data_IF_833019948019
#
_entry.id   IF_833019948019
#
_cell.length_a   1.000
_cell.length_b   1.000
_cell.length_c   1.000
_cell.angle_alpha   90.00
_cell.angle_beta   90.00
_cell.angle_gamma   90.00
#
_symmetry.space_group_name_H-M   'P 1'
#
loop_
_entity.id
_entity.type
_entity.pdbx_description
1 polymer ?
#
# COMPACT_ATOMS: atom_id res chain seq x y z
N UNK A 1 31.82 32.60 -22.75
CA UNK A 1 31.59 31.75 -23.98
C UNK A 1 31.07 30.57 -23.21
N UNK A 2 30.36 30.11 -22.75
CA UNK A 2 29.87 28.36 -22.08
C UNK A 2 29.98 27.64 -23.19
N UNK A 3 30.28 26.60 -22.78
CA UNK A 3 30.46 25.22 -23.83
C UNK A 3 29.04 24.04 -23.83
N UNK A 4 28.08 24.26 -25.04
CA UNK A 4 27.14 23.37 -24.80
C UNK A 4 26.82 21.68 -24.34
N UNK A 5 28.25 21.30 -24.04
CA UNK A 5 28.87 20.17 -23.23
C UNK A 5 28.48 19.98 -22.14
N UNK A 6 28.08 21.49 -21.41
CA UNK A 6 27.98 21.41 -19.89
C UNK A 6 26.62 21.45 -19.55
N UNK A 7 25.67 22.25 -20.37
CA UNK A 7 24.22 21.97 -20.11
C UNK A 7 23.53 20.32 -20.90
N UNK A 8 24.48 20.24 -21.64
CA UNK A 8 23.85 18.27 -21.57
C UNK A 8 24.17 17.39 -20.85
N UNK A 9 25.07 17.77 -19.72
CA UNK A 9 25.66 16.94 -18.52
C UNK A 9 24.16 17.17 -17.40
N UNK A 10 23.82 18.48 -17.06
CA UNK A 10 22.54 18.77 -16.52
C UNK A 10 21.55 17.85 -16.42
N UNK A 11 21.43 18.04 -18.04
CA UNK A 11 19.92 17.17 -18.44
C UNK A 11 19.56 15.34 -18.34
N UNK A 12 21.14 15.12 -17.73
CA UNK A 12 21.47 13.77 -17.99
C UNK A 12 20.82 13.34 -16.37
N UNK A 13 21.69 14.19 -15.56
CA UNK A 13 21.35 13.39 -13.83
C UNK A 13 20.03 14.28 -13.45
N UNK A 14 19.39 14.87 -14.16
CA UNK A 14 17.86 15.04 -13.73
C UNK A 14 17.13 13.90 -14.46
N UNK A 15 17.54 12.82 -15.41
CA UNK A 15 16.64 12.27 -15.86
C UNK A 15 17.05 10.57 -14.72
N UNK A 16 18.17 10.81 -14.60
CA UNK A 16 18.91 9.61 -13.98
C UNK A 16 18.21 9.01 -12.54
N UNK A 17 17.76 10.74 -12.19
CA UNK A 17 16.85 10.58 -10.25
C UNK A 17 15.76 10.37 -10.29
N UNK A 18 14.71 9.87 -11.80
CA UNK A 18 13.27 9.44 -11.90
C UNK A 18 13.58 7.61 -12.09
N UNK A 19 14.37 7.23 -12.42
CA UNK A 19 14.88 5.82 -12.59
C UNK A 19 14.39 4.87 -11.07
N UNK A 20 15.05 5.55 -9.81
CA UNK A 20 14.99 4.03 -8.84
C UNK A 20 14.07 4.73 -7.73
N UNK A 21 12.94 5.29 -7.92
CA UNK A 21 11.72 5.59 -6.88
C UNK A 21 11.08 4.54 -7.02
N UNK A 22 11.09 3.53 -5.89
CA UNK A 22 10.12 2.40 -5.31
C UNK A 22 8.48 3.35 -5.37
N UNK A 23 7.65 3.86 -5.53
CA UNK A 23 6.24 4.22 -5.55
C UNK A 23 6.13 4.93 -3.94
N UNK A 24 6.49 6.08 -4.48
CA UNK A 24 6.73 6.94 -3.24
C UNK A 24 5.80 6.61 -1.47
N UNK A 25 4.61 5.94 -1.89
CA UNK A 25 3.77 5.91 -0.97
C UNK A 25 4.06 4.74 -0.18
N UNK A 26 4.74 3.31 -0.35
CA UNK A 26 5.41 2.25 -0.15
C UNK A 26 6.42 3.23 1.35
N UNK A 27 6.52 4.26 1.21
CA UNK A 27 7.58 5.04 2.62
C UNK A 27 6.45 5.17 3.70
N UNK A 28 6.76 4.26 5.14
CA UNK A 28 6.13 4.62 6.23
C UNK A 28 5.72 6.59 6.25
N UNK A 29 6.74 7.27 5.92
CA UNK A 29 6.59 8.71 6.28
C UNK A 29 6.18 9.44 5.64
N UNK A 30 5.90 9.36 3.93
CA UNK A 30 5.15 9.49 2.93
C UNK A 30 3.62 9.27 2.86
N UNK A 31 3.46 7.68 3.11
CA UNK A 31 1.92 7.24 3.28
C UNK A 31 1.04 8.07 4.48
N UNK A 32 1.70 7.89 5.47
CA UNK A 32 0.90 8.71 7.00
C UNK A 32 0.89 10.56 6.62
N UNK A 33 1.73 10.83 5.81
CA UNK A 33 1.52 12.54 5.69
C UNK A 33 0.34 12.49 4.61
N UNK A 34 0.07 11.65 3.42
CA UNK A 34 -0.87 11.58 1.94
C UNK A 34 -2.11 11.06 2.89
N UNK A 35 -2.15 10.32 3.60
CA UNK A 35 -3.01 9.40 4.19
C UNK A 35 -3.70 10.48 5.17
N UNK A 36 -2.82 11.26 6.12
CA UNK A 36 -3.71 12.24 6.77
C UNK A 36 -4.25 13.40 5.86
N UNK A 37 -3.55 13.74 4.74
CA UNK A 37 -4.43 14.52 4.12
C UNK A 37 -5.72 14.24 2.71
N UNK A 38 -5.14 12.85 2.81
CA UNK A 38 -6.44 12.32 1.89
C UNK A 38 -7.76 12.05 2.76
N UNK A 39 -7.35 12.05 3.95
CA UNK A 39 -8.78 11.66 4.77
C UNK A 39 -9.15 12.39 6.10
N UNK A 40 -8.92 14.17 5.90
CA UNK A 40 -9.02 15.49 5.91
C UNK A 40 -9.82 15.63 4.98
N UNK A 41 -9.29 15.38 3.71
CA UNK A 41 -10.14 15.77 2.05
C UNK A 41 -11.20 15.39 1.98
N UNK A 42 -11.62 13.97 2.17
CA UNK A 42 -11.99 12.99 1.63
C UNK A 42 -13.64 12.70 3.13
N UNK A 43 -13.57 13.57 4.09
CA UNK A 43 -14.11 13.32 5.50
C UNK A 43 -14.00 12.17 6.12
N UNK A 44 -12.81 11.21 5.68
CA UNK A 44 -12.76 9.80 6.54
C UNK A 44 -12.67 10.02 7.65
N UNK A 45 -13.39 10.05 8.53
CA UNK A 45 -13.27 9.76 10.19
C UNK A 45 -12.71 8.56 10.41
N UNK A 46 -11.51 8.56 10.72
CA UNK A 46 -11.05 6.94 11.59
C UNK A 46 -11.27 7.08 12.56
N UNK A 47 -11.96 6.16 12.46
CA UNK A 47 -13.10 5.50 14.16
C UNK A 47 -11.69 4.64 15.10
N UNK A 48 -11.31 4.98 16.00
CA UNK A 48 -9.87 4.48 16.78
C UNK A 48 -10.76 3.08 17.29
N UNK A 49 -11.82 3.39 17.58
CA UNK A 49 -12.29 1.64 18.17
C UNK A 49 -12.46 0.86 17.28
N UNK A 50 -12.60 1.25 16.05
CA UNK A 50 -12.70 0.24 14.75
C UNK A 50 -11.70 -0.11 14.34
N UNK A 51 -10.31 0.68 14.57
CA UNK A 51 -8.75 -0.06 14.78
C UNK A 51 -8.34 -0.51 16.09
N UNK A 52 -9.21 -0.95 16.59
CA UNK A 52 -8.54 -1.93 17.63
C UNK A 52 -9.40 -3.11 17.82
N UNK A 53 -8.42 -4.31 17.74
CA UNK A 53 -8.63 -5.65 17.60
C UNK A 53 -8.54 -6.15 18.92
N UNK A 54 -8.50 -6.82 20.05
CA UNK A 54 -8.09 -8.13 20.16
C UNK A 54 -7.10 -7.09 21.53
N UNK A 55 -7.84 -5.74 21.90
CA UNK A 55 -6.93 -4.69 22.65
C UNK A 55 -5.75 -3.96 22.46
N UNK A 56 -4.83 -4.47 20.56
CA UNK A 56 -4.45 -4.35 19.90
C UNK A 56 -4.54 -3.21 19.02
N UNK A 57 -3.96 -2.15 18.57
CA UNK A 57 -4.63 -1.26 17.52
C UNK A 57 -3.86 -1.98 16.37
N UNK A 58 -4.90 -1.55 15.30
CA UNK A 58 -4.47 -2.00 14.09
C UNK A 58 -3.42 -0.87 12.97
N UNK A 59 -2.33 -1.12 12.96
CA UNK A 59 -1.57 -0.39 11.91
C UNK A 59 -1.76 -0.40 10.77
N UNK A 60 -2.18 0.55 10.14
CA UNK A 60 -3.19 1.00 9.20
C UNK A 60 -1.86 1.14 7.90
N UNK A 61 -0.79 1.65 8.23
CA UNK A 61 0.29 1.46 7.19
C UNK A 61 0.81 -0.59 7.02
N UNK A 62 1.13 -1.15 8.18
CA UNK A 62 1.55 -2.36 8.19
C UNK A 62 0.42 -3.07 7.45
N UNK A 63 -0.80 -2.82 7.52
CA UNK A 63 -2.15 -3.62 6.88
C UNK A 63 -2.06 -3.30 5.55
N UNK A 64 -1.61 -2.18 4.89
CA UNK A 64 -1.79 -1.45 3.18
C UNK A 64 -0.22 -2.45 2.80
N UNK A 65 0.72 -2.63 3.32
CA UNK A 65 2.18 -3.29 2.48
C UNK A 65 1.48 -3.77 3.08
N UNK A 66 1.04 -5.22 3.59
CA UNK A 66 1.43 -6.32 3.64
C UNK A 66 -0.04 -6.45 2.80
N UNK A 67 -1.38 -6.06 2.66
CA UNK A 67 -2.12 -6.48 1.61
C UNK A 67 -1.52 -6.30 -0.07
N UNK A 68 -0.96 -5.18 0.02
CA UNK A 68 -0.05 -5.02 -1.42
C UNK A 68 1.03 -6.21 -1.70
N UNK A 69 1.24 -6.94 -0.95
CA UNK A 69 2.14 -7.54 -1.00
C UNK A 69 1.48 -9.10 -1.46
N UNK A 70 0.40 -9.15 -0.75
CA UNK A 70 -0.03 -10.36 -1.27
C UNK A 70 -1.07 -10.36 -2.52
N UNK A 71 -1.12 -9.02 -3.27
CA UNK A 71 -1.24 -8.69 -4.59
C UNK A 71 -2.72 -7.51 -4.33
N UNK A 72 -3.16 -6.94 -3.29
CA UNK A 72 -3.79 -6.23 -2.89
C UNK A 72 -4.86 -6.71 -2.63
N UNK A 73 -6.49 -5.75 -2.26
CA UNK A 73 -7.33 -6.12 -1.43
C UNK A 73 -8.16 -7.18 -2.31
N UNK A 74 -8.45 -7.08 -3.71
CA UNK A 74 -9.26 -7.86 -4.63
C UNK A 74 -8.16 -9.46 -4.69
N UNK A 75 -7.53 -9.39 -4.53
CA UNK A 75 -6.87 -10.67 -4.30
C UNK A 75 -6.83 -11.52 -3.41
N UNK A 76 -6.45 -10.52 -2.01
CA UNK A 76 -6.86 -10.58 -0.71
C UNK A 76 -8.10 -11.50 -0.51
N UNK A 77 -8.72 -10.76 -0.47
CA UNK A 77 -10.60 -11.39 -0.60
C UNK A 77 -10.78 -12.38 -1.40
N UNK A 78 -10.37 -12.78 -2.48
CA UNK A 78 -10.82 -13.55 -3.44
C UNK A 78 -10.03 -14.86 -2.38
N UNK A 79 -8.90 -15.04 -2.15
CA UNK A 79 -8.01 -16.06 -1.95
C UNK A 79 -8.31 -16.56 -0.33
N UNK A 80 -9.07 -15.79 0.38
CA UNK A 80 -9.83 -15.69 1.44
C UNK A 80 -8.19 -15.71 2.64
N UNK A 81 -7.02 -15.14 1.92
CA UNK A 81 -5.61 -14.47 2.90
C UNK A 81 -5.51 -13.64 3.90
N UNK A 82 -7.00 -13.05 4.22
CA UNK A 82 -6.97 -12.21 5.56
C UNK A 82 -6.88 -12.59 6.78
N UNK A 83 -6.67 -14.09 6.96
CA UNK A 83 -6.67 -14.76 8.12
C UNK A 83 -5.04 -14.56 8.26
N UNK A 84 -3.94 -15.00 7.15
CA UNK A 84 -2.89 -15.12 6.75
C UNK A 84 -2.20 -13.32 6.80
N UNK A 85 -3.06 -12.35 6.46
CA UNK A 85 -2.80 -11.16 6.55
C UNK A 85 -2.82 -10.51 8.40
N UNK A 86 -3.85 -11.37 9.35
CA UNK A 86 -4.08 -11.23 10.67
C UNK A 86 -2.92 -11.51 11.22
N UNK A 87 -2.20 -13.09 10.89
CA UNK A 87 -1.08 -13.82 11.68
C UNK A 87 0.12 -12.49 11.21
N UNK A 88 0.35 -12.07 10.19
CA UNK A 88 1.21 -11.58 9.35
C UNK A 88 1.53 -9.87 10.64
N UNK A 89 0.67 -9.58 10.70
CA UNK A 89 0.32 -8.14 11.52
C UNK A 89 0.53 -8.51 12.92
N UNK A 90 0.93 -9.94 13.61
CA UNK A 90 0.93 -10.59 15.03
C UNK A 90 -0.27 -10.91 15.22
N UNK A 91 -1.32 -10.91 15.16
CA UNK A 91 -2.82 -11.15 15.66
C UNK A 91 -2.51 -13.11 15.36
N UNK A 92 -1.58 -13.76 15.41
CA UNK A 92 -1.70 -15.32 15.37
C UNK A 92 -2.42 -15.73 16.41
N UNK A 93 -3.22 -16.35 16.09
CA UNK A 93 -4.49 -17.34 16.61
C UNK A 93 -4.03 -18.98 16.69
N UNK A 94 -3.42 -19.31 14.92
CA UNK A 94 -3.40 -20.08 14.80
C UNK A 94 -1.69 -20.15 14.46
N UNK A 95 -1.02 -21.08 15.09
CA UNK A 95 0.41 -21.08 14.56
C UNK A 95 0.58 -21.62 13.11
N UNK A 96 1.14 -21.52 12.41
CA UNK A 96 1.76 -22.49 11.21
C UNK A 96 2.46 -23.27 11.24
N UNK A 97 1.80 -24.68 10.75
CA UNK A 97 2.50 -25.81 11.06
C UNK A 97 3.35 -26.16 9.93
N UNK A 98 4.50 -26.75 10.11
CA UNK A 98 5.07 -26.93 8.69
C UNK A 98 5.14 -26.40 7.51
N UNK A 99 4.48 -26.41 6.78
CA UNK A 99 3.92 -25.59 5.37
C UNK A 99 3.37 -24.46 4.96
N UNK A 100 2.36 -24.48 6.46
CA UNK A 100 1.48 -23.62 6.40
C UNK A 100 1.66 -22.25 7.00
N UNK A 101 1.34 -21.33 6.69
CA UNK A 101 1.04 -20.07 6.57
C UNK A 101 0.37 -19.84 8.18
N UNK A 102 0.85 -19.01 9.02
CA UNK A 102 0.03 -18.89 10.73
C UNK A 102 -1.07 -18.40 9.85
N UNK A 103 -2.00 -18.15 10.83
CA UNK A 103 -3.32 -17.41 10.55
C UNK A 103 -4.07 -17.30 12.02
N UNK A 104 -4.79 -15.85 11.78
CA UNK A 104 -5.93 -15.72 12.83
C UNK A 104 -7.17 -16.00 12.68
N UNK A 105 -7.95 -15.87 14.10
CA UNK A 105 -9.30 -15.73 13.68
C UNK A 105 -10.17 -15.29 12.90
N UNK A 106 -11.50 -15.79 12.41
CA UNK A 106 -12.28 -15.57 11.45
C UNK A 106 -12.88 -13.83 12.22
N UNK A 107 -13.10 -13.29 12.81
CA UNK A 107 -12.94 -12.20 13.82
C UNK A 107 -12.46 -11.58 13.70
N UNK A 108 -10.78 -11.72 13.54
CA UNK A 108 -9.57 -10.55 13.26
C UNK A 108 -9.62 -10.67 12.16
N UNK A 109 -9.70 -11.37 10.67
CA UNK A 109 -9.48 -11.49 9.28
C UNK A 109 -10.93 -11.04 8.81
N UNK A 110 -12.50 -10.86 10.09
CA UNK A 110 -13.15 -10.14 9.21
C UNK A 110 -13.07 -8.49 9.73
N UNK A 111 -12.83 -8.22 10.78
CA UNK A 111 -12.31 -6.96 11.34
C UNK A 111 -11.34 -6.17 10.52
N UNK A 112 -10.16 -6.43 10.39
CA UNK A 112 -8.81 -6.52 8.99
C UNK A 112 -9.63 -5.83 7.95
N UNK A 113 -10.41 -7.04 7.08
CA UNK A 113 -11.15 -6.84 5.65
C UNK A 113 -12.72 -5.71 5.76
N UNK A 114 -12.67 -5.28 6.78
CA UNK A 114 -13.72 -4.18 7.17
C UNK A 114 -12.97 -3.16 7.19
N UNK A 115 -11.85 -3.01 7.75
CA UNK A 115 -10.69 -1.47 8.00
C UNK A 115 -10.27 -1.44 6.98
N UNK A 116 -9.73 -2.24 6.05
CA UNK A 116 -9.27 -2.47 4.83
C UNK A 116 -10.48 -1.40 3.99
N UNK A 117 -11.46 -1.81 3.74
CA UNK A 117 -12.43 -1.71 3.25
C UNK A 117 -12.94 -0.09 3.40
N UNK A 118 -13.25 0.06 4.52
CA UNK A 118 -13.25 1.89 4.99
C UNK A 118 -12.21 2.47 4.79
N UNK A 119 -11.28 2.27 5.26
CA UNK A 119 -10.11 3.38 5.22
C UNK A 119 -8.88 3.37 4.37
N UNK A 120 -8.52 2.25 3.71
CA UNK A 120 -7.55 1.79 2.52
C UNK A 120 -8.39 2.22 1.23
N UNK A 121 -9.26 0.81 1.01
CA UNK A 121 -9.59 0.67 0.07
C UNK A 121 -9.69 2.27 -1.24
N UNK A 122 -9.95 3.33 -0.71
CA UNK A 122 -10.17 4.51 -1.84
C UNK A 122 -9.25 5.31 -1.73
N UNK A 123 -8.26 5.19 -0.80
CA UNK A 123 -6.79 5.79 -0.68
C UNK A 123 -5.93 5.04 -2.08
N UNK A 124 -6.38 3.62 -2.00
CA UNK A 124 -5.70 2.86 -2.71
C UNK A 124 -5.67 2.63 -4.31
N UNK A 125 -7.79 3.21 -4.50
CA UNK A 125 -8.30 3.25 -5.50
C UNK A 125 -7.60 4.28 -6.12
N UNK A 126 -7.89 4.87 -5.80
CA UNK A 126 -7.24 6.78 -6.05
C UNK A 126 -5.22 6.72 -6.19
N UNK A 127 -4.60 6.11 -5.83
CA UNK A 127 -3.29 5.54 -5.85
C UNK A 127 -3.12 4.72 -6.79
N UNK A 128 -3.55 3.49 -6.95
CA UNK A 128 -3.82 2.74 -7.99
C UNK A 128 -4.17 2.90 -9.83
N UNK A 129 -5.28 3.56 -9.57
CA UNK A 129 -5.61 4.41 -10.98
C UNK A 129 -4.56 5.10 -11.18
N UNK A 130 -3.48 5.74 -10.59
CA UNK A 130 -2.67 6.99 -10.95
C UNK A 130 -1.03 5.94 -11.46
N UNK A 131 -1.04 4.51 -10.81
CA UNK A 131 -0.15 4.07 -11.39
C UNK A 131 -0.23 3.20 -12.33
N UNK A 132 -1.01 2.17 -12.69
CA UNK A 132 -1.75 2.04 -13.96
C UNK A 132 -1.67 2.95 -15.22
N UNK A 133 -2.07 3.98 -14.89
CA UNK A 133 -2.52 5.29 -16.09
C UNK A 133 -0.88 5.06 -16.11
N UNK A 134 0.27 6.05 -15.31
CA UNK A 134 1.71 5.70 -15.51
C UNK A 134 2.48 4.51 -16.38
N UNK A 135 1.94 3.32 -15.79
CA UNK A 135 2.48 2.20 -16.62
C UNK A 135 1.72 1.88 -18.59
N UNK A 136 0.59 2.23 -18.21
CA UNK A 136 0.09 2.50 -19.77
C UNK A 136 0.52 3.18 -20.47
N UNK A 137 0.87 4.49 -19.66
CA UNK A 137 1.92 5.59 -20.56
C UNK A 137 3.38 5.12 -21.03
N UNK A 138 4.31 4.16 -20.30
CA UNK A 138 5.23 3.72 -20.20
C UNK A 138 5.17 2.84 -21.27
N UNK A 139 4.00 1.84 -21.18
CA UNK A 139 4.18 1.02 -22.06
C UNK A 139 3.57 1.41 -23.66
N UNK A 140 3.14 2.45 -24.02
CA UNK A 140 2.34 2.87 -25.42
C UNK A 140 3.75 3.78 -25.83
N UNK A 141 4.61 4.53 -24.84
CA UNK A 141 5.74 5.13 -25.35
C UNK A 141 7.05 3.98 -25.61
N UNK A 142 6.89 2.63 -25.01
CA UNK A 142 7.52 1.79 -25.25
C UNK A 142 7.81 0.86 -27.03
N UNK A 143 6.58 1.27 -27.66
CA UNK A 143 6.26 0.71 -28.49
C UNK A 143 6.38 1.68 -29.77
N UNK A 144 7.07 2.82 -29.24
CA UNK A 144 7.12 4.18 -30.85
C UNK A 144 8.62 3.58 -31.04
#
# INVERSE_FOLDING_TARGET
MQTPQQQQQQQQQQQQQRSSQLPSILQNGSFMDMYSKWSSKNSVKVDTTMLQVDGRQIDLHALHITVAYYGGFQKVSREDLWPVVGARLGFVQFPGSGNEHARSGPMVAQRLEHVYRQYLFQFDSAYYMSMQQMQLRKQAESQR
#
